data_IF_763205221890
#
_entry.id   IF_763205221890
#
_cell.length_a   1.000
_cell.length_b   1.000
_cell.length_c   1.000
_cell.angle_alpha   90.00
_cell.angle_beta   90.00
_cell.angle_gamma   90.00
#
_symmetry.space_group_name_H-M   'P 1'
#
loop_
_entity.id
_entity.type
_entity.pdbx_description
1 polymer ?
#
# COMPACT_ATOMS: atom_id res chain seq x y z
N UNK A 1 4.25 -0.46 2.01
CA UNK A 1 4.17 -1.37 1.02
C UNK A 1 5.94 -1.82 0.19
N UNK A 2 6.48 -2.75 0.23
CA UNK A 2 7.87 -3.71 0.04
C UNK A 2 7.71 -3.49 -1.54
N UNK A 3 8.60 -2.74 -2.04
CA UNK A 3 8.90 -3.01 -3.60
C UNK A 3 8.39 -4.55 -4.48
N UNK A 4 9.12 -5.53 -3.59
CA UNK A 4 9.29 -6.84 -4.17
C UNK A 4 7.34 -6.96 -4.25
N UNK A 5 6.91 -6.84 -2.91
CA UNK A 5 5.44 -7.10 -2.29
C UNK A 5 4.41 -6.72 -3.68
N UNK A 6 4.80 -5.04 -4.05
CA UNK A 6 4.34 -4.64 -5.24
C UNK A 6 4.36 -5.09 -6.26
N UNK A 7 5.30 -6.08 -7.03
CA UNK A 7 5.21 -6.70 -7.67
C UNK A 7 4.68 -8.00 -8.13
N UNK A 8 5.01 -8.79 -6.83
CA UNK A 8 4.68 -9.66 -6.60
C UNK A 8 2.98 -9.51 -6.68
N UNK A 9 2.12 -8.84 -6.45
CA UNK A 9 0.50 -8.60 -6.34
C UNK A 9 0.27 -8.48 -7.61
N UNK A 10 1.01 -7.56 -8.59
CA UNK A 10 0.67 -6.78 -9.35
C UNK A 10 0.72 -8.03 -10.30
N UNK A 11 2.08 -8.61 -10.47
CA UNK A 11 2.46 -10.06 -11.51
C UNK A 11 1.02 -10.99 -11.30
N UNK A 12 0.33 -11.22 -9.69
CA UNK A 12 -0.28 -12.34 -9.46
C UNK A 12 -1.41 -12.07 -10.03
N UNK A 13 -2.11 -10.97 -10.18
CA UNK A 13 -3.59 -10.44 -10.45
C UNK A 13 -3.66 -9.99 -11.82
N UNK A 14 -1.94 -9.75 -12.30
CA UNK A 14 -2.60 -9.15 -14.15
C UNK A 14 -2.70 -7.98 -13.86
N UNK A 15 -1.80 -6.99 -13.01
CA UNK A 15 -1.98 -5.51 -13.06
C UNK A 15 -0.98 -4.62 -13.80
N UNK A 16 -1.34 -3.95 -14.97
CA UNK A 16 -0.43 -3.57 -15.20
C UNK A 16 0.26 -2.26 -14.26
N UNK A 17 1.83 -2.24 -13.53
CA UNK A 17 2.51 -0.93 -13.19
C UNK A 17 3.14 0.17 -14.30
N UNK A 18 2.90 0.80 -14.34
CA UNK A 18 4.17 2.25 -14.73
C UNK A 18 5.02 1.94 -14.53
N UNK A 19 6.06 2.38 -15.47
CA UNK A 19 7.63 1.92 -15.60
C UNK A 19 8.07 2.98 -13.74
N UNK A 20 7.83 3.96 -13.64
CA UNK A 20 8.24 4.43 -12.15
C UNK A 20 7.68 3.23 -11.42
N UNK A 21 7.13 2.17 -11.48
CA UNK A 21 6.52 1.54 -10.19
C UNK A 21 7.55 0.11 -10.26
N UNK A 22 8.22 0.25 -11.67
CA UNK A 22 9.08 -1.06 -11.95
C UNK A 22 10.49 -1.20 -12.32
N UNK A 23 10.87 -0.29 -13.13
CA UNK A 23 12.05 -0.53 -13.69
C UNK A 23 12.60 0.65 -13.51
N UNK A 24 12.28 1.92 -13.70
CA UNK A 24 12.70 3.24 -13.22
C UNK A 24 12.23 3.49 -11.52
N UNK A 25 12.34 2.47 -10.55
CA UNK A 25 12.47 2.82 -9.40
C UNK A 25 13.72 3.10 -8.81
N UNK A 26 14.04 3.78 -7.78
CA UNK A 26 12.46 4.72 -6.82
C UNK A 26 12.13 5.82 -7.85
N UNK A 27 10.69 6.48 -7.71
CA UNK A 27 10.12 7.35 -8.77
C UNK A 27 10.88 8.63 -8.43
N UNK A 28 11.40 9.49 -9.79
CA UNK A 28 11.93 11.02 -8.75
C UNK A 28 10.94 11.73 -9.00
N UNK A 29 10.63 12.46 -7.99
CA UNK A 29 9.76 13.03 -7.47
C UNK A 29 10.07 14.59 -7.61
N UNK A 30 9.70 16.16 -8.20
CA UNK A 30 10.06 16.86 -7.50
C UNK A 30 8.85 17.61 -6.87
N UNK A 31 8.71 17.76 -5.90
CA UNK A 31 7.74 18.61 -5.13
C UNK A 31 7.63 20.11 -4.37
N UNK A 32 8.26 20.46 -5.64
CA UNK A 32 8.35 21.95 -5.81
C UNK A 32 6.87 22.54 -6.33
N UNK A 33 6.47 22.16 -7.22
CA UNK A 33 5.07 22.27 -7.86
C UNK A 33 3.71 21.46 -7.72
N UNK A 34 2.25 22.11 -7.95
CA UNK A 34 0.88 20.88 -7.69
C UNK A 34 1.39 20.19 -8.68
N UNK A 35 2.05 20.01 -9.93
CA UNK A 35 2.07 19.07 -11.11
C UNK A 35 2.95 17.79 -10.08
N UNK A 36 3.78 18.40 -9.53
CA UNK A 36 4.24 16.95 -8.43
C UNK A 36 3.45 16.27 -7.45
N UNK A 37 2.55 17.33 -6.89
CA UNK A 37 1.51 16.15 -6.38
C UNK A 37 0.62 15.36 -6.75
N UNK A 38 0.39 15.99 -8.06
CA UNK A 38 -0.97 14.91 -8.71
C UNK A 38 0.07 13.88 -9.70
N UNK A 39 1.04 13.73 -9.96
CA UNK A 39 2.16 12.66 -10.15
C UNK A 39 2.21 11.32 -9.10
N UNK A 40 2.47 11.97 -7.83
CA UNK A 40 2.53 11.17 -6.81
C UNK A 40 1.17 10.40 -6.55
N UNK A 41 0.06 11.19 -6.75
CA UNK A 41 -1.53 10.99 -6.43
C UNK A 41 -1.87 9.55 -7.38
N UNK A 42 -1.04 10.33 -8.42
CA UNK A 42 -1.33 8.93 -9.39
C UNK A 42 -0.59 7.61 -9.53
N UNK A 43 0.23 7.40 -8.79
CA UNK A 43 1.38 6.53 -8.66
C UNK A 43 1.11 5.64 -7.11
N UNK A 44 0.28 6.68 -6.27
CA UNK A 44 -0.18 6.11 -5.07
C UNK A 44 -1.07 5.40 -5.33
N UNK A 45 -2.24 5.92 -6.20
CA UNK A 45 -3.36 5.24 -6.54
C UNK A 45 -3.32 3.83 -7.43
N UNK A 46 -2.51 3.46 -7.94
CA UNK A 46 -1.62 2.45 -9.13
C UNK A 46 -1.58 1.42 -8.13
N UNK A 47 0.13 1.98 -7.37
CA UNK A 47 0.35 0.96 -6.42
C UNK A 47 -0.34 0.27 -5.19
N UNK A 48 -1.64 1.42 -4.72
CA UNK A 48 -2.37 0.47 -3.79
C UNK A 48 -3.88 -0.23 -4.43
N UNK A 49 -3.71 -0.33 -5.37
CA UNK A 49 -4.52 -0.77 -6.33
C UNK A 49 -4.55 -2.31 -6.60
N UNK A 50 -3.27 -3.18 -6.30
CA UNK A 50 -3.04 -4.19 -6.06
C UNK A 50 -2.78 -4.81 -4.63
N UNK A 51 -3.94 -4.22 -4.00
CA UNK A 51 -4.35 -4.94 -2.72
C UNK A 51 -5.74 -5.70 -3.16
N UNK A 52 -5.65 -6.71 -3.58
CA UNK A 52 -7.12 -7.31 -4.04
C UNK A 52 -8.15 -8.02 -2.89
N UNK A 53 -7.53 -8.81 -2.30
CA UNK A 53 -7.56 -10.06 -1.23
C UNK A 53 -7.60 -9.25 0.43
N UNK A 54 -8.19 -9.90 1.21
CA UNK A 54 -7.77 -9.85 2.59
C UNK A 54 -6.15 -9.92 2.88
N UNK A 55 -5.72 -11.42 2.48
CA UNK A 55 -4.62 -11.70 2.64
C UNK A 55 -3.83 -10.54 2.38
N UNK A 56 -4.06 -9.96 1.54
CA UNK A 56 -2.87 -8.91 0.66
C UNK A 56 -2.83 -7.67 1.90
N UNK A 57 -4.06 -7.05 2.72
CA UNK A 57 -3.90 -6.38 3.71
C UNK A 57 -2.89 -7.02 4.68
N UNK A 58 -3.54 -8.15 5.34
CA UNK A 58 -2.56 -8.19 6.08
C UNK A 58 -1.30 -8.90 6.27
N UNK A 59 -1.01 -8.98 5.15
CA UNK A 59 0.45 -9.16 4.52
C UNK A 59 0.68 -7.58 4.62
N UNK A 60 -0.05 -6.71 4.07
CA UNK A 60 0.86 -5.86 4.24
C UNK A 60 1.19 -4.90 5.12
N UNK A 61 0.18 -5.30 6.12
CA UNK A 61 0.14 -4.11 7.72
C UNK A 61 1.22 -5.83 8.53
N UNK A 62 1.30 -6.60 8.51
CA UNK A 62 2.52 -7.39 9.23
C UNK A 62 4.04 -6.91 8.55
N UNK A 63 4.38 -6.46 7.02
CA UNK A 63 5.28 -6.56 6.55
C UNK A 63 5.71 -4.76 6.87
N UNK A 64 4.63 -3.81 7.28
CA UNK A 64 5.09 -2.82 7.99
C UNK A 64 5.78 -2.42 9.67
N UNK A 65 5.25 -3.29 10.31
CA UNK A 65 5.39 -3.60 11.51
C UNK A 65 6.90 -4.73 11.43
N UNK A 66 6.91 -5.75 11.07
CA UNK A 66 8.22 -6.01 10.70
C UNK A 66 9.36 -5.43 10.21
N UNK A 67 9.16 -4.33 9.34
CA UNK A 67 10.37 -3.10 8.61
C UNK A 67 10.31 -1.77 10.28
N UNK A 68 9.37 -1.66 10.82
CA UNK A 68 9.51 -0.82 11.84
C UNK A 68 10.24 -1.35 13.00
N UNK A 69 10.27 -2.72 12.68
CA UNK A 69 10.40 -3.55 14.37
C UNK A 69 12.29 -3.81 13.50
N UNK A 70 12.70 -3.97 12.86
CA UNK A 70 13.60 -3.92 11.94
C UNK A 70 14.81 -2.56 11.63
N UNK A 71 14.12 -1.36 11.95
CA UNK A 71 14.44 -0.29 12.45
C UNK A 71 14.67 0.12 13.71
N UNK A 72 14.45 -0.65 14.61
CA UNK A 72 14.51 -0.47 15.75
C UNK A 72 13.13 0.03 16.60
N UNK A 73 12.23 0.05 15.87
CA UNK A 73 11.16 0.86 16.79
C UNK A 73 10.31 -0.06 17.28
N UNK A 74 9.55 0.18 18.63
CA UNK A 74 9.14 -0.65 19.83
C UNK A 74 7.66 -0.03 19.85
N UNK A 75 7.66 0.60 18.77
CA UNK A 75 6.10 1.51 18.71
C UNK A 75 5.86 1.36 17.64
N UNK A 76 4.53 1.07 17.35
CA UNK A 76 4.21 1.33 15.28
C UNK A 76 3.05 1.98 15.43
N UNK A 77 2.55 3.43 15.17
CA UNK A 77 1.06 3.96 14.43
C UNK A 77 0.67 3.30 13.03
N UNK A 78 0.06 2.87 12.51
CA UNK A 78 -0.33 2.62 11.80
C UNK A 78 -1.75 3.33 10.87
N UNK A 79 -1.78 4.54 10.49
CA UNK A 79 -2.41 5.33 9.61
C UNK A 79 -3.35 4.39 8.51
N UNK A 80 -4.31 4.58 8.24
CA UNK A 80 -5.14 3.80 7.17
C UNK A 80 -6.28 4.98 6.87
N UNK A 81 -6.22 5.23 5.47
CA UNK A 81 -7.67 5.77 4.28
C UNK A 81 -8.32 4.57 4.12
N UNK A 82 -9.67 3.90 4.80
CA UNK A 82 -10.91 2.96 4.69
C UNK A 82 -11.39 3.10 3.08
N UNK A 83 -11.66 4.47 2.83
CA UNK A 83 -12.83 5.19 2.09
C UNK A 83 -11.76 4.72 0.34
N UNK A 84 -10.63 4.65 0.13
CA UNK A 84 -10.31 4.01 -0.70
C UNK A 84 -10.50 2.55 -0.90
N UNK A 85 -10.95 1.83 -0.26
CA UNK A 85 -10.78 0.80 -0.23
C UNK A 85 -12.51 0.23 0.13
N UNK A 86 -13.46 0.70 0.42
CA UNK A 86 -14.71 0.63 0.84
C UNK A 86 -15.28 -0.24 0.02
N UNK A 87 -14.88 0.23 -1.32
CA UNK A 87 -16.06 -0.79 -2.32
C UNK A 87 -15.71 -2.29 -2.77
N UNK A 88 -14.10 -2.68 -2.86
CA UNK A 88 -13.63 -4.10 -2.57
C UNK A 88 -14.00 -4.67 -0.75
N UNK A 89 -13.71 -4.15 0.03
CA UNK A 89 -13.69 -4.90 0.66
C UNK A 89 -15.11 -4.39 2.31
N UNK A 90 -15.88 -4.50 1.53
CA UNK A 90 -17.47 -4.70 1.98
C UNK A 90 -18.06 -3.04 2.83
N UNK A 91 -17.13 -2.01 2.48
CA UNK A 91 -17.64 -0.71 2.87
C UNK A 91 -16.17 -0.39 4.21
N UNK A 92 -16.78 0.78 4.58
CA UNK A 92 -15.86 1.89 5.47
C UNK A 92 -15.34 0.63 6.80
N UNK A 93 -16.61 0.65 7.46
CA UNK A 93 -16.44 -0.38 8.68
C UNK A 93 -15.64 -1.60 8.35
N UNK A 94 -16.31 -2.60 7.57
CA UNK A 94 -15.50 -3.70 7.38
C UNK A 94 -14.07 -3.81 6.87
N UNK A 95 -13.30 -2.89 6.20
CA UNK A 95 -12.16 -2.28 5.77
C UNK A 95 -11.17 -2.37 6.94
N UNK A 96 -12.49 -1.34 8.02
CA UNK A 96 -10.89 -0.75 8.98
C UNK A 96 -11.34 -2.59 10.20
N UNK A 97 -12.16 -2.57 10.41
CA UNK A 97 -12.15 -4.23 11.31
C UNK A 97 -11.42 -5.02 10.68
N UNK A 98 -11.28 -5.49 9.47
CA UNK A 98 -9.97 -6.12 8.53
C UNK A 98 -8.53 -5.60 9.55
N UNK A 99 -8.24 -4.51 8.94
CA UNK A 99 -6.79 -4.07 9.68
C UNK A 99 -6.81 -3.91 11.42
N UNK A 100 -7.89 -4.28 11.98
CA UNK A 100 -7.62 -3.80 13.29
C UNK A 100 -7.74 -5.70 13.73
N UNK A 101 -8.38 -6.43 12.72
CA UNK A 101 -7.84 -7.90 13.17
C UNK A 101 -6.63 -8.72 12.36
N UNK A 102 -6.11 -7.61 11.48
CA UNK A 102 -4.90 -7.89 11.22
C UNK A 102 -3.61 -7.22 12.19
N UNK A 103 -3.85 -6.45 12.82
CA UNK A 103 -3.03 -5.80 13.59
C UNK A 103 -2.75 -6.73 15.30
N UNK A 104 -3.39 -7.71 15.37
CA UNK A 104 -3.80 -8.44 16.12
C UNK A 104 -3.29 -9.93 16.30
N UNK A 105 -2.98 -10.12 14.99
CA UNK A 105 -2.23 -11.34 14.83
C UNK A 105 -0.54 -10.99 14.98
#
# INVERSE_FOLDING_TARGET
MRHGTLLELAERDGIHLPAALTEDWPPQLVATDEKGWFRFQRLYDVARSVLRTEDDVRRLVLEAAEDDARDGCVWTEIQVDPSGYAARFGGITAFTDLVIDAVRD
#
